data_IF_425609057805
#
_entry.id   IF_425609057805
#
_cell.length_a   1.000
_cell.length_b   1.000
_cell.length_c   1.000
_cell.angle_alpha   90.00
_cell.angle_beta   90.00
_cell.angle_gamma   90.00
#
_symmetry.space_group_name_H-M   'P 1'
#
loop_
_entity.id
_entity.type
_entity.pdbx_description
1 polymer ?
#
# COMPACT_ATOMS: atom_id res chain seq x y z
N UNK A 1 -7.02 -9.54 19.65
CA UNK A 1 -7.15 -9.56 18.17
C UNK A 1 -5.80 -10.60 17.82
N UNK A 2 -5.54 -11.71 17.24
CA UNK A 2 -4.35 -12.66 16.64
C UNK A 2 -3.57 -12.24 16.05
N UNK A 3 -2.12 -11.96 16.69
CA UNK A 3 -0.80 -11.94 16.00
C UNK A 3 -1.16 -12.56 14.58
N UNK A 4 -0.80 -11.91 13.46
CA UNK A 4 -0.53 -12.94 11.97
C UNK A 4 0.45 -12.40 11.53
N UNK A 5 1.44 -13.80 11.06
CA UNK A 5 2.72 -13.10 10.01
C UNK A 5 2.14 -12.96 8.22
N UNK A 6 2.53 -11.91 7.44
CA UNK A 6 2.20 -12.65 6.21
C UNK A 6 2.56 -13.53 5.48
N UNK A 7 1.70 -13.51 4.58
CA UNK A 7 2.26 -15.18 3.92
C UNK A 7 3.45 -14.74 3.02
N UNK A 8 4.61 -15.59 2.98
CA UNK A 8 5.65 -14.82 1.84
C UNK A 8 5.71 -15.51 0.28
N UNK A 9 4.77 -14.85 -0.43
CA UNK A 9 4.61 -14.95 -1.73
C UNK A 9 5.45 -15.14 -2.47
N UNK A 10 5.63 -15.87 -3.30
CA UNK A 10 7.18 -16.55 -4.39
C UNK A 10 7.36 -14.89 -5.00
N UNK A 11 8.08 -14.32 -5.20
CA UNK A 11 9.24 -13.25 -5.62
C UNK A 11 8.94 -13.48 -7.29
N UNK A 12 8.91 -12.64 -7.60
CA UNK A 12 8.04 -12.75 -9.56
C UNK A 12 7.18 -13.06 -10.00
N UNK A 13 5.76 -12.89 -8.78
CA UNK A 13 4.47 -13.12 -9.30
C UNK A 13 4.18 -11.95 -9.74
N UNK A 14 2.99 -12.59 -10.68
CA UNK A 14 2.83 -10.91 -11.16
C UNK A 14 1.51 -10.34 -10.48
N UNK A 15 1.28 -9.64 -10.42
CA UNK A 15 0.26 -8.66 -9.56
C UNK A 15 -1.15 -8.66 -10.06
N UNK A 16 -2.04 -9.24 -9.44
CA UNK A 16 -3.53 -9.39 -9.26
C UNK A 16 -4.06 -8.42 -9.90
N UNK A 17 -4.66 -8.56 -10.63
CA UNK A 17 -5.58 -7.53 -11.06
C UNK A 17 -6.47 -6.68 -10.15
N UNK A 18 -7.51 -5.78 -10.10
CA UNK A 18 -8.48 -5.30 -9.49
C UNK A 18 -9.09 -3.99 -9.76
N UNK A 19 -10.33 -3.73 -9.75
CA UNK A 19 -11.06 -2.89 -9.60
C UNK A 19 -12.04 -2.63 -8.18
N UNK A 20 -11.72 -1.87 -7.75
CA UNK A 20 -12.42 -0.79 -6.39
C UNK A 20 -12.56 -0.04 -6.10
N UNK A 21 -13.67 0.41 -5.29
CA UNK A 21 -14.18 1.60 -5.32
C UNK A 21 -13.06 2.30 -3.84
N UNK A 22 -12.04 3.43 -4.87
CA UNK A 22 -11.65 4.83 -3.95
C UNK A 22 -12.51 5.32 -3.38
N UNK A 23 -12.79 5.45 -2.26
CA UNK A 23 -13.30 5.93 -1.08
C UNK A 23 -13.04 7.24 -0.67
N UNK A 24 -12.21 8.00 -1.23
CA UNK A 24 -11.57 9.12 -1.37
C UNK A 24 -12.41 9.86 -2.24
N UNK A 25 -12.45 9.37 -3.48
CA UNK A 25 -12.99 9.79 -4.92
C UNK A 25 -14.48 9.50 -4.96
N UNK A 26 -14.67 8.32 -4.44
CA UNK A 26 -16.25 7.81 -4.93
C UNK A 26 -15.99 6.98 -6.37
N UNK A 27 -14.80 7.17 -6.85
CA UNK A 27 -14.65 6.43 -8.12
C UNK A 27 -13.97 4.81 -8.48
N UNK A 28 -14.45 4.15 -9.10
CA UNK A 28 -13.92 2.47 -9.57
C UNK A 28 -12.32 2.95 -9.73
N UNK A 29 -11.63 2.41 -9.37
CA UNK A 29 -9.81 2.23 -9.54
C UNK A 29 -9.72 1.01 -9.65
N UNK A 30 -9.06 0.96 -11.30
CA UNK A 30 -8.47 -0.57 -11.49
C UNK A 30 -6.81 -0.40 -10.66
N UNK A 31 -6.43 -1.26 -10.78
CA UNK A 31 -4.70 -1.90 -10.22
C UNK A 31 -4.05 -1.14 -11.47
N UNK A 32 -4.29 -0.83 -12.90
CA UNK A 32 -3.48 -0.47 -13.69
C UNK A 32 -3.80 1.31 -13.64
N UNK A 33 -5.16 1.67 -13.35
CA UNK A 33 -5.30 2.98 -13.46
C UNK A 33 -4.51 3.97 -12.25
N UNK A 34 -4.40 3.05 -11.23
CA UNK A 34 -3.43 2.99 -9.86
C UNK A 34 -1.71 3.75 -10.51
N UNK A 35 -1.40 2.49 -11.35
CA UNK A 35 -0.15 2.69 -11.78
C UNK A 35 -0.14 3.80 -12.89
N UNK A 36 -1.05 4.02 -13.42
CA UNK A 36 -1.12 5.11 -14.72
C UNK A 36 -1.07 6.45 -14.12
N UNK A 37 -1.66 6.82 -12.51
CA UNK A 37 -2.12 8.01 -11.68
C UNK A 37 -0.78 8.87 -12.20
N UNK A 38 0.18 8.82 -12.15
CA UNK A 38 1.50 9.64 -12.67
C UNK A 38 1.85 9.99 -14.06
N UNK A 39 0.99 9.41 -15.17
CA UNK A 39 1.30 9.85 -16.44
C UNK A 39 0.60 11.24 -16.42
N UNK A 40 -0.45 11.63 -15.99
CA UNK A 40 -1.14 12.54 -16.35
C UNK A 40 -1.08 13.49 -15.87
N UNK A 41 0.06 13.98 -15.09
CA UNK A 41 0.52 15.20 -14.90
C UNK A 41 0.82 16.25 -16.54
N UNK A 42 -0.09 16.93 -16.90
CA UNK A 42 -0.28 18.13 -17.53
C UNK A 42 0.62 19.12 -17.29
N UNK A 43 1.75 18.40 -17.75
CA UNK A 43 2.41 20.15 -18.11
C UNK A 43 1.67 20.75 -19.22
N UNK A 44 1.20 21.78 -18.96
CA UNK A 44 0.68 23.23 -19.87
C UNK A 44 1.78 23.89 -20.48
N UNK A 45 2.82 23.37 -21.04
CA UNK A 45 4.37 24.26 -21.30
C UNK A 45 4.20 23.15 -23.02
N UNK A 46 3.66 24.39 -23.83
CA UNK A 46 3.61 24.03 -25.40
C UNK A 46 4.53 24.30 -25.97
N UNK A 47 6.12 24.81 -25.56
CA UNK A 47 7.11 25.08 -26.34
C UNK A 47 8.45 24.08 -26.49
N UNK A 48 8.10 22.33 -26.04
CA UNK A 48 8.92 21.54 -26.26
C UNK A 48 8.42 20.25 -26.78
N UNK A 49 8.44 20.46 -28.13
CA UNK A 49 7.50 19.76 -29.35
C UNK A 49 8.57 17.89 -28.85
N UNK A 50 9.21 17.96 -28.39
CA UNK A 50 10.81 17.22 -28.89
C UNK A 50 10.92 15.92 -28.12
N UNK A 51 10.41 15.67 -26.60
CA UNK A 51 10.56 14.97 -25.78
C UNK A 51 9.47 14.54 -25.00
N UNK A 52 8.09 14.37 -25.25
CA UNK A 52 6.98 13.89 -24.02
C UNK A 52 7.42 13.52 -23.16
N UNK A 53 8.19 13.58 -22.17
CA UNK A 53 8.78 12.55 -20.89
C UNK A 53 7.45 12.47 -20.01
N UNK A 54 6.66 11.17 -20.41
CA UNK A 54 6.05 11.27 -18.92
C UNK A 54 6.92 10.49 -17.97
N UNK A 55 6.52 11.25 -16.83
CA UNK A 55 7.48 10.86 -15.33
C UNK A 55 6.85 9.11 -15.62
N UNK A 56 8.25 7.90 -15.91
CA UNK A 56 7.82 6.61 -16.10
C UNK A 56 7.56 5.95 -14.52
N UNK A 57 6.54 5.43 -14.04
CA UNK A 57 7.08 4.78 -12.97
C UNK A 57 7.26 3.61 -13.10
N UNK A 58 8.36 3.28 -11.62
CA UNK A 58 9.27 2.73 -11.61
C UNK A 58 8.46 1.02 -10.58
N UNK A 59 7.38 1.04 -10.29
CA UNK A 59 6.51 0.54 -9.31
C UNK A 59 5.15 0.63 -8.52
N UNK A 60 4.90 -0.29 -8.49
CA UNK A 60 3.29 -0.28 -7.93
C UNK A 60 2.96 -1.02 -6.31
N UNK A 61 2.93 0.06 -5.36
CA UNK A 61 3.17 -0.56 -3.67
C UNK A 61 2.07 -0.68 -3.75
N UNK A 62 0.85 -1.92 -3.15
CA UNK A 62 -0.03 -2.50 -2.74
C UNK A 62 0.15 -2.68 -1.33
N UNK A 63 -1.01 -1.56 -0.46
CA UNK A 63 -0.82 -2.41 1.34
C UNK A 63 -1.83 -3.12 1.29
N UNK A 64 -2.27 -3.66 2.47
CA UNK A 64 -3.52 -3.90 3.16
C UNK A 64 -3.31 -3.42 4.08
N UNK A 65 -4.38 -2.31 4.35
CA UNK A 65 -4.35 -2.08 6.03
C UNK A 65 -5.61 -1.57 6.49
N UNK A 66 -5.99 -1.10 7.53
CA UNK A 66 -7.49 -0.76 8.33
C UNK A 66 -7.49 0.03 8.88
N UNK A 67 -8.41 0.43 9.64
CA UNK A 67 -8.31 1.82 10.49
C UNK A 67 -8.38 1.61 11.96
N UNK A 68 -8.86 0.39 12.69
CA UNK A 68 -8.53 -0.13 14.18
C UNK A 68 -7.58 -0.74 14.41
N UNK A 69 -6.73 -1.56 13.45
CA UNK A 69 -5.85 -2.12 13.80
C UNK A 69 -4.30 -1.67 14.03
N UNK A 70 -4.44 -1.86 15.07
CA UNK A 70 -2.97 -0.78 16.13
C UNK A 70 -1.79 -1.29 15.73
N UNK A 71 -1.63 -2.01 14.67
CA UNK A 71 -0.29 -2.24 14.07
C UNK A 71 -0.21 -1.27 13.04
N UNK A 72 -1.49 -0.87 12.02
CA UNK A 72 -1.56 0.25 10.97
C UNK A 72 -1.29 1.15 11.48
N UNK A 73 -1.97 1.77 12.79
CA UNK A 73 -2.22 3.30 13.63
C UNK A 73 -0.79 3.53 14.14
N UNK A 74 0.09 2.36 14.49
CA UNK A 74 1.41 2.29 14.82
C UNK A 74 2.63 2.79 13.71
N UNK A 75 2.13 2.55 12.54
CA UNK A 75 3.03 3.09 11.53
C UNK A 75 2.05 3.75 10.48
N UNK A 76 1.11 4.72 10.84
CA UNK A 76 -0.11 5.67 9.95
C UNK A 76 0.62 7.05 9.45
N UNK A 77 1.79 7.27 10.22
CA UNK A 77 2.29 8.56 10.27
C UNK A 77 3.41 8.37 8.68
N UNK A 78 4.00 7.54 9.03
CA UNK A 78 5.30 6.56 8.16
C UNK A 78 4.18 6.65 7.12
N UNK A 79 3.17 6.04 6.72
CA UNK A 79 2.90 5.41 5.61
C UNK A 79 2.44 7.07 4.85
N UNK A 80 1.49 7.89 6.04
CA UNK A 80 1.75 9.38 5.02
C UNK A 80 2.77 9.64 4.34
N UNK A 81 4.55 9.80 5.46
CA UNK A 81 4.93 10.41 4.24
C UNK A 81 5.73 9.60 3.69
N UNK A 82 5.80 8.05 3.49
CA UNK A 82 6.14 7.28 2.57
C UNK A 82 4.85 7.78 0.97
N UNK A 83 4.10 8.38 1.13
CA UNK A 83 2.80 8.65 0.47
C UNK A 83 3.04 9.94 0.01
N UNK A 84 3.59 11.32 0.33
CA UNK A 84 4.81 12.28 -0.09
C UNK A 84 5.58 11.72 -1.00
N UNK A 85 6.42 11.03 -0.27
CA UNK A 85 7.98 10.96 -1.08
C UNK A 85 7.97 9.67 -2.17
N UNK A 86 6.83 8.77 -2.40
CA UNK A 86 7.00 7.92 -3.50
C UNK A 86 5.85 8.35 -4.48
N UNK A 87 4.81 8.55 -3.63
CA UNK A 87 3.45 8.74 -4.52
C UNK A 87 3.50 10.52 -4.97
N UNK A 88 3.73 11.25 -4.59
CA UNK A 88 3.30 12.63 -4.79
C UNK A 88 2.19 13.53 -4.20
N UNK A 89 2.03 14.29 -4.43
CA UNK A 89 0.93 15.12 -3.94
C UNK A 89 -0.50 14.98 -5.30
N UNK A 90 0.20 14.31 -6.19
CA UNK A 90 -0.85 14.23 -7.44
C UNK A 90 -1.10 12.86 -8.42
N UNK A 91 -0.13 12.06 -7.24
CA UNK A 91 0.26 10.62 -7.63
C UNK A 91 1.07 10.93 -9.09
N UNK A 92 2.11 12.05 -8.78
CA UNK A 92 2.76 12.45 -10.10
C UNK A 92 4.46 11.26 -9.45
N UNK A 93 4.33 10.84 -8.51
CA UNK A 93 5.96 10.34 -7.67
C UNK A 93 6.23 9.11 -8.79
N UNK A 94 7.51 8.48 -8.56
CA UNK A 94 7.82 7.62 -9.29
C UNK A 94 7.32 6.21 -9.21
N UNK A 95 6.48 5.89 -8.15
CA UNK A 95 5.62 4.61 -7.16
C UNK A 95 3.66 4.56 -7.34
N UNK A 96 3.34 4.01 -8.07
CA UNK A 96 2.10 3.92 -7.84
C UNK A 96 1.58 3.69 -6.45
N UNK A 97 0.68 3.78 -5.53
CA UNK A 97 0.22 3.50 -4.22
C UNK A 97 -1.34 2.93 -4.21
N UNK A 98 -1.52 1.96 -3.96
CA UNK A 98 -3.08 1.72 -3.37
C UNK A 98 -2.77 0.81 -1.71
N UNK A 99 -3.54 1.55 -1.02
CA UNK A 99 -3.82 1.04 0.31
C UNK A 99 -5.31 0.45 0.49
N UNK A 100 -5.56 -0.60 0.41
CA UNK A 100 -6.63 -1.95 0.23
C UNK A 100 -7.37 -2.24 1.78
N UNK A 101 -8.61 -2.03 1.81
CA UNK A 101 -9.38 -2.15 3.05
C UNK A 101 -9.89 -3.45 2.49
N UNK A 102 -9.79 -4.74 3.48
CA UNK A 102 -10.32 -6.22 2.85
C UNK A 102 -11.11 -6.35 4.38
N UNK A 103 -11.31 -6.15 5.55
CA UNK A 103 -11.89 -6.10 7.15
C UNK A 103 -13.33 -6.30 6.53
N UNK A 104 -14.40 -7.10 6.87
CA UNK A 104 -15.93 -7.46 7.37
C UNK A 104 -15.77 -6.57 7.79
N UNK A 105 -16.61 -5.06 7.16
CA UNK A 105 -17.19 -3.83 7.40
C UNK A 105 -18.57 -4.40 8.21
N UNK A 106 -19.36 -4.99 8.00
CA UNK A 106 -20.70 -5.45 8.88
C UNK A 106 -20.28 -5.82 10.37
N UNK A 107 -19.14 -6.65 10.24
CA UNK A 107 -19.02 -6.75 12.36
C UNK A 107 -17.69 -5.92 12.36
N UNK A 108 -17.28 -4.92 11.52
CA UNK A 108 -16.09 -4.31 12.05
C UNK A 108 -16.84 -2.73 11.29
N UNK A 109 -17.43 -1.83 11.72
CA UNK A 109 -18.13 -1.07 11.05
C UNK A 109 -16.91 0.67 10.78
N UNK A 110 -15.76 0.29 11.68
CA UNK A 110 -15.08 1.14 11.52
C UNK A 110 -14.20 1.24 10.75
N UNK A 111 -13.89 0.56 10.43
CA UNK A 111 -12.78 -0.43 9.11
C UNK A 111 -13.97 0.21 7.43
N UNK A 112 -14.88 0.62 7.76
CA UNK A 112 -16.11 1.08 6.73
C UNK A 112 -15.82 2.54 5.86
N UNK A 113 -16.52 2.85 4.81
CA UNK A 113 -15.92 3.95 3.90
C UNK A 113 -15.60 5.03 4.60
N UNK A 114 -16.60 5.39 5.78
CA UNK A 114 -16.38 6.96 6.53
C UNK A 114 -14.93 6.55 7.43
N UNK A 115 -15.03 5.90 8.44
CA UNK A 115 -13.54 5.43 8.89
C UNK A 115 -12.34 5.65 7.93
N UNK A 116 -12.57 4.72 7.04
CA UNK A 116 -11.37 5.19 5.82
C UNK A 116 -11.39 6.54 5.82
N UNK A 117 -12.44 7.40 5.19
CA UNK A 117 -12.11 8.77 4.94
C UNK A 117 -11.33 9.66 5.87
N UNK A 118 -11.91 9.38 7.58
CA UNK A 118 -11.58 10.11 8.72
C UNK A 118 -9.92 10.16 8.28
N UNK A 119 -9.47 8.72 8.90
CA UNK A 119 -8.06 8.38 8.64
C UNK A 119 -7.40 8.82 7.75
N UNK A 120 -7.74 9.01 6.55
CA UNK A 120 -6.88 9.50 5.39
C UNK A 120 -7.12 10.91 5.54
N UNK A 121 -8.04 11.38 5.95
CA UNK A 121 -8.16 12.94 6.18
C UNK A 121 -7.02 13.50 7.04
N UNK A 122 -7.52 13.20 8.55
CA UNK A 122 -6.65 12.74 9.46
C UNK A 122 -5.50 13.22 9.21
N UNK A 123 -4.65 12.40 8.38
CA UNK A 123 -3.44 11.82 8.29
C UNK A 123 -2.83 12.60 6.99
N UNK A 124 -3.75 13.39 6.18
CA UNK A 124 -3.11 14.07 4.76
C UNK A 124 -2.77 12.96 3.66
N UNK A 125 -3.47 11.74 3.70
CA UNK A 125 -3.19 10.46 2.79
C UNK A 125 -3.67 11.12 1.27
N UNK A 126 -2.50 11.45 -0.02
CA UNK A 126 -3.46 11.30 -1.47
C UNK A 126 -3.32 10.40 -2.28
N UNK A 127 -2.80 9.10 -1.47
CA UNK A 127 -2.93 8.13 -2.57
C UNK A 127 -4.28 7.32 -2.13
N UNK A 128 -4.80 6.45 -3.60
CA UNK A 128 -5.95 5.64 -3.40
C UNK A 128 -6.32 4.66 -2.28
N UNK A 129 -7.35 5.08 -1.16
CA UNK A 129 -7.93 4.13 -0.30
C UNK A 129 -8.92 3.46 -0.87
N UNK A 130 -8.91 1.88 -1.01
CA UNK A 130 -10.16 1.31 -1.84
C UNK A 130 -10.03 0.08 -1.15
N UNK A 131 -11.47 -0.19 -1.45
CA UNK A 131 -12.44 -1.01 -0.34
C UNK A 131 -13.04 -2.12 -1.52
N UNK A 132 -12.08 -3.29 -0.85
CA UNK A 132 -12.35 -4.75 -1.41
C UNK A 132 -13.20 -5.00 -0.30
N UNK A 133 -14.34 -4.94 -0.66
CA UNK A 133 -15.67 -5.60 0.34
C UNK A 133 -15.86 -6.97 0.08
N UNK A 134 -16.22 -7.92 -1.18
CA UNK A 134 -15.95 -8.62 -0.99
C UNK A 134 -14.71 -9.99 -0.52
N UNK A 135 -13.75 -9.22 -0.32
CA UNK A 135 -12.18 -9.76 0.18
C UNK A 135 -11.62 -10.55 -0.98
N UNK A 136 -12.31 -10.83 -2.02
CA UNK A 136 -11.18 -11.33 -3.69
C UNK A 136 -10.14 -10.94 -3.56
N UNK A 137 -10.17 -9.90 -3.56
CA UNK A 137 -8.48 -9.18 -4.00
C UNK A 137 -7.16 -9.39 -2.80
N UNK A 138 -7.90 -9.39 -1.33
CA UNK A 138 -7.41 -9.73 -0.77
C UNK A 138 -6.81 -10.94 -0.49
N UNK A 139 -7.94 -12.20 -0.53
CA UNK A 139 -7.20 -13.33 -1.07
C UNK A 139 -6.80 -14.35 -2.20
N UNK A 140 -6.70 -13.01 -3.62
CA UNK A 140 -6.22 -13.09 -5.15
C UNK A 140 -4.34 -12.55 -4.43
N UNK A 141 -4.16 -11.76 -3.28
CA UNK A 141 -2.84 -11.47 -3.46
C UNK A 141 -2.25 -11.97 -2.07
N UNK A 142 -3.03 -13.38 -1.18
CA UNK A 142 -2.97 -14.18 -0.51
C UNK A 142 -2.72 -13.38 1.09
N UNK A 143 -2.90 -11.98 1.23
CA UNK A 143 -2.74 -11.19 2.15
C UNK A 143 -3.12 -11.94 3.34
N UNK A 144 -2.64 -11.88 4.01
CA UNK A 144 -3.06 -12.84 5.56
C UNK A 144 -3.20 -11.72 6.94
N UNK A 145 -2.21 -10.47 6.69
CA UNK A 145 -2.57 -9.45 8.12
C UNK A 145 -2.69 -7.94 7.72
N UNK A 146 -3.08 -7.29 8.64
CA UNK A 146 -2.76 -5.57 8.19
C UNK A 146 -1.78 -5.12 9.49
N UNK A 147 -0.33 -4.35 8.71
CA UNK A 147 -0.76 -3.92 7.73
C UNK A 147 0.40 -4.98 6.76
N UNK A 148 0.45 -5.64 5.62
CA UNK A 148 0.63 -6.21 4.92
C UNK A 148 0.93 -5.91 3.42
N UNK A 149 2.16 -5.72 2.96
CA UNK A 149 2.92 -5.49 1.68
C UNK A 149 3.72 -5.74 0.73
N UNK A 150 2.98 -5.38 -0.74
CA UNK A 150 3.37 -5.93 -1.73
C UNK A 150 3.63 -4.87 -2.62
N UNK A 151 5.64 -4.86 -2.74
CA UNK A 151 6.01 -3.92 -4.21
C UNK A 151 6.44 -4.88 -5.04
N UNK A 152 5.83 -4.63 -6.41
CA UNK A 152 5.93 -4.60 -8.29
C UNK A 152 6.68 -3.32 -9.01
N UNK A 153 7.56 -4.71 -9.61
CA UNK A 153 8.39 -3.65 -10.70
C UNK A 153 6.96 -3.04 -11.88
N UNK A 154 8.11 -2.24 -12.64
CA UNK A 154 7.16 -1.73 -13.73
C UNK A 154 6.94 -2.73 -14.90
N UNK A 155 6.86 -3.80 -14.49
CA UNK A 155 6.59 -5.27 -15.40
C UNK A 155 5.29 -6.04 -14.31
N UNK A 156 4.89 -5.62 -13.40
CA UNK A 156 4.27 -6.01 -12.08
C UNK A 156 4.91 -7.28 -11.51
N UNK A 157 5.98 -7.60 -11.59
CA UNK A 157 6.39 -8.68 -10.55
C UNK A 157 6.57 -8.50 -9.59
N UNK A 158 6.54 -9.01 -8.86
CA UNK A 158 6.87 -8.56 -7.15
C UNK A 158 8.37 -9.06 -6.93
N UNK A 159 8.40 -7.99 -6.29
CA UNK A 159 9.79 -7.60 -5.62
C UNK A 159 10.13 -7.48 -4.84
N UNK A 160 9.19 -6.90 -4.04
CA UNK A 160 9.39 -7.11 -1.98
C UNK A 160 7.78 -7.51 -1.63
N UNK A 161 7.81 -8.14 -0.45
CA UNK A 161 6.93 -8.75 0.77
C UNK A 161 7.32 -8.29 1.70
N UNK A 162 6.70 -8.01 3.03
CA UNK A 162 6.90 -7.76 3.87
C UNK A 162 6.72 -7.08 5.02
N UNK A 163 7.94 -6.85 6.10
CA UNK A 163 7.50 -5.84 7.12
C UNK A 163 7.96 -4.65 6.52
N UNK A 164 7.24 -3.26 6.89
CA UNK A 164 7.69 -1.90 6.86
C UNK A 164 8.85 -1.49 7.61
N UNK A 165 9.24 -2.45 8.74
CA UNK A 165 10.50 -1.93 9.44
C UNK A 165 10.21 -3.06 10.39
N UNK A 166 11.59 -2.64 11.45
CA UNK A 166 11.48 -3.56 12.50
C UNK A 166 10.61 -3.24 13.93
N UNK A 167 10.26 -2.07 13.42
CA UNK A 167 9.12 -1.54 14.47
C UNK A 167 7.93 -2.23 14.46
N UNK A 168 7.88 -2.27 16.41
CA UNK A 168 6.51 -2.66 16.42
C UNK A 168 5.45 -2.15 18.00
N UNK A 169 4.21 -1.82 17.82
CA UNK A 169 3.39 -1.10 18.54
C UNK A 169 3.65 -1.65 20.11
N UNK A 170 4.09 -0.53 21.22
CA UNK A 170 3.95 -1.03 22.30
C UNK A 170 2.86 -1.97 23.23
N UNK A 171 2.90 -3.12 23.45
CA UNK A 171 1.41 -3.57 24.16
C UNK A 171 1.81 -4.67 25.06
N UNK A 172 0.82 -4.70 26.39
CA UNK A 172 1.54 -5.42 27.20
C UNK A 172 2.54 -6.83 27.38
N UNK A 173 2.50 -7.72 26.20
CA UNK A 173 2.90 -8.44 26.23
C UNK A 173 4.13 -8.79 25.07
N UNK A 174 3.86 -7.44 23.74
CA UNK A 174 4.93 -7.18 22.89
C UNK A 174 5.10 -6.46 22.47
N UNK A 175 6.02 -5.66 21.71
CA UNK A 175 6.54 -4.75 20.98
C UNK A 175 7.81 -4.22 21.51
N UNK A 176 8.33 -3.37 20.91
CA UNK A 176 9.68 -3.06 21.25
C UNK A 176 10.02 -1.37 20.74
N UNK A 177 10.90 -0.50 21.64
CA UNK A 177 11.09 0.90 20.92
C UNK A 177 12.14 1.10 20.11
N UNK A 178 12.16 0.01 18.75
CA UNK A 178 12.89 0.88 17.51
C UNK A 178 11.44 1.71 16.97
N UNK A 179 12.73 3.02 16.84
CA UNK A 179 11.90 3.68 15.85
C UNK A 179 11.15 3.44 14.63
N UNK A 180 9.88 3.82 14.19
CA UNK A 180 8.91 3.99 12.84
C UNK A 180 9.75 4.46 11.90
N UNK A 181 10.76 4.00 11.21
CA UNK A 181 11.65 4.40 9.87
C UNK A 181 11.02 3.97 8.58
N UNK A 182 10.31 2.62 8.68
CA UNK A 182 10.11 2.28 7.17
C UNK A 182 11.47 2.17 6.10
N UNK A 183 12.67 1.72 7.04
CA UNK A 183 13.60 1.28 6.13
C UNK A 183 13.40 0.30 5.12
N UNK A 184 13.03 -0.69 5.84
CA UNK A 184 12.81 -2.07 4.65
C UNK A 184 12.33 -1.79 3.31
N UNK A 185 10.81 -1.18 3.64
CA UNK A 185 10.35 -1.10 2.34
C UNK A 185 10.71 0.19 1.25
N UNK A 186 11.33 1.44 2.36
CA UNK A 186 11.70 2.30 1.32
C UNK A 186 13.55 1.78 0.88
N UNK A 187 13.92 1.45 1.35
CA UNK A 187 15.32 1.07 0.82
C UNK A 187 14.17 -0.54 -0.54
N UNK A 188 13.50 -0.78 -0.31
CA UNK A 188 12.63 -1.54 -1.26
C UNK A 188 12.41 -0.53 -2.65
N UNK A 189 12.22 0.25 -2.37
CA UNK A 189 11.06 1.52 -3.15
C UNK A 189 12.30 2.39 -4.12
N UNK A 190 13.28 2.13 -3.02
CA UNK A 190 14.49 3.26 -3.61
C UNK A 190 15.31 2.13 -4.54
N UNK A 191 15.05 0.74 -4.75
CA UNK A 191 16.08 0.06 -5.82
C UNK A 191 15.23 -0.40 -6.68
N UNK A 192 13.97 -0.03 -6.47
CA UNK A 192 13.03 -0.17 -7.85
C UNK A 192 13.05 1.00 -8.76
N UNK A 193 13.24 2.58 -8.04
CA UNK A 193 13.59 3.54 -8.68
C UNK A 193 14.79 3.67 -9.49
N UNK A 194 15.85 2.62 -8.70
CA UNK A 194 17.21 2.67 -9.32
C UNK A 194 17.15 1.56 -10.40
N UNK A 195 15.64 0.68 -10.92
CA UNK A 195 15.92 0.03 -11.65
C UNK A 195 16.95 -1.18 -11.00
N UNK A 196 17.10 -1.25 -9.91
CA UNK A 196 17.50 -2.70 -9.17
C UNK A 196 16.58 -3.46 -8.74
N UNK A 197 17.09 -4.87 -8.08
CA UNK A 197 16.38 -5.74 -7.20
C UNK A 197 16.39 -5.35 -6.12
N UNK A 198 15.34 -5.46 -5.31
CA UNK A 198 15.40 -5.25 -3.77
C UNK A 198 15.67 -6.84 -3.24
N UNK A 199 16.44 -6.30 -1.70
CA UNK A 199 17.05 -7.74 -1.10
C UNK A 199 16.23 -8.37 -0.79
N UNK A 200 16.61 -10.11 -1.39
CA UNK A 200 16.11 -10.89 -1.56
C UNK A 200 15.40 -11.57 -0.32
N UNK A 201 16.51 -11.56 0.93
CA UNK A 201 16.09 -11.24 2.37
C UNK A 201 15.52 -10.87 2.98
N UNK A 202 13.87 -10.91 2.84
CA UNK A 202 12.91 -10.28 3.39
C UNK A 202 11.73 -10.70 4.47
N UNK A 203 12.01 -9.83 5.48
CA UNK A 203 11.31 -10.12 6.74
C UNK A 203 9.27 -10.15 6.27
N UNK A 204 8.44 -10.89 7.19
CA UNK A 204 7.54 -11.08 6.85
C UNK A 204 6.71 -10.02 7.99
N UNK A 205 5.49 -9.35 7.33
CA UNK A 205 5.10 -8.19 7.74
C UNK A 205 4.92 -8.78 9.35
N UNK A 206 3.80 -8.22 10.14
CA UNK A 206 3.46 -8.72 11.54
C UNK A 206 2.40 -7.75 11.49
N UNK A 207 1.06 -8.60 11.99
CA UNK A 207 -0.13 -7.58 11.92
C UNK A 207 -1.42 -8.39 12.64
N UNK A 208 -2.46 -7.50 12.44
CA UNK A 208 -3.50 -8.44 12.74
C UNK A 208 -3.98 -8.68 11.75
N UNK A 209 -4.94 -10.21 12.04
CA UNK A 209 -5.29 -11.38 11.14
C UNK A 209 -6.39 -10.23 10.18
N UNK A 210 -6.59 -10.47 8.37
CA UNK A 210 -8.19 -9.98 8.02
C UNK A 210 -9.27 -10.69 8.54
N UNK A 211 -10.01 -9.73 8.36
CA UNK A 211 -11.26 -9.97 9.78
C UNK A 211 -11.97 -10.65 8.02
N UNK A 212 -11.92 -11.75 8.03
CA UNK A 212 -12.77 -12.54 6.76
C UNK A 212 -14.43 -12.71 7.00
N UNK A 213 -15.14 -12.57 6.47
CA UNK A 213 -16.57 -12.58 6.05
C UNK A 213 -16.59 -14.30 6.76
N UNK A 214 -17.85 -14.49 6.94
CA UNK A 214 -18.14 -15.70 7.46
C UNK A 214 -18.70 -16.11 6.20
N UNK A 215 -19.04 -16.94 5.92
CA UNK A 215 -19.75 -18.03 5.19
C UNK A 215 -20.86 -18.18 5.21
#
# INVERSE_FOLDING_TARGET
MSRTESAMVKLGTVAPAFELLDVLTGKAMSRDDVFALASDSKSLDTSDLSSGGRAKKHGLLVMFICVHCPYVNHIEEELARIGRDYFGDQGDGPIGIAAIQSNDIDQFPADGPDGMREQAARLGWRFPYLLDETQEVARAYNAACTPDFFLFDAEMRLVYRGQLDDSRPKRKDFGNDVPVTGKDLRAAMDAVIAGKRPNPDQRNSIGCNIKWRQA
#
